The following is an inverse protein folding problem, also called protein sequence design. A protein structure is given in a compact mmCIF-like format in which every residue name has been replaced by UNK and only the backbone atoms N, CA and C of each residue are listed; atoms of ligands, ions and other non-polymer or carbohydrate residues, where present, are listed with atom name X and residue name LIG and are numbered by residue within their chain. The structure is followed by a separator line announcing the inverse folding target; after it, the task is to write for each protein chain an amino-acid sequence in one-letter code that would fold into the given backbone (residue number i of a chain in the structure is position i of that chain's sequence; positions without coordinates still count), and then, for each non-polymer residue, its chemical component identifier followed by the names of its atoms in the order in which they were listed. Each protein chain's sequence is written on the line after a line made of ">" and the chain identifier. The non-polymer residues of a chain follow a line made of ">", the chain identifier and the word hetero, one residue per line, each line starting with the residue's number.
data_IF_767734045638
#
_entry.id   IF_767734045638
#
_cell.length_a   1.000
_cell.length_b   1.000
_cell.length_c   1.000
_cell.angle_alpha   90.00
_cell.angle_beta   90.00
_cell.angle_gamma   90.00
#
_symmetry.space_group_name_H-M   'P 1'
#
loop_
_entity.id
_entity.type
_entity.pdbx_description
1 polymer ?
#
# COMPACT_ATOMS: atom_id res chain seq x y z
N UNK A 1 26.76 -18.48 -0.83
CA UNK A 1 25.81 -17.91 -0.38
C UNK A 1 25.57 -17.15 -1.97
N UNK A 2 25.21 -17.70 -3.09
CA UNK A 2 24.72 -17.42 -4.67
C UNK A 2 23.31 -16.98 -4.62
N UNK A 3 22.50 -16.07 -4.16
CA UNK A 3 21.36 -15.71 -4.39
C UNK A 3 21.44 -15.22 -5.82
N UNK A 4 20.56 -16.28 -7.22
CA UNK A 4 20.75 -15.75 -8.30
C UNK A 4 19.77 -14.09 -8.37
N UNK A 5 20.63 -12.90 -8.66
CA UNK A 5 19.97 -12.15 -8.71
C UNK A 5 18.98 -12.13 -9.73
N UNK A 6 17.41 -11.17 -9.58
CA UNK A 6 16.38 -11.21 -10.29
C UNK A 6 16.96 -10.91 -11.66
N UNK A 7 17.11 -11.09 -12.93
CA UNK A 7 17.74 -10.59 -14.11
C UNK A 7 16.93 -9.34 -14.13
N UNK A 8 15.92 -9.10 -13.88
CA UNK A 8 15.10 -7.49 -14.53
C UNK A 8 15.08 -6.97 -13.36
N UNK A 9 16.08 -6.48 -12.15
CA UNK A 9 16.41 -6.30 -10.90
C UNK A 9 17.73 -5.36 -11.67
N UNK A 10 18.02 -4.04 -11.86
CA UNK A 10 19.02 -3.50 -12.79
C UNK A 10 19.37 -3.40 -13.95
N UNK A 11 18.35 -3.89 -14.61
CA UNK A 11 18.25 -3.55 -16.53
C UNK A 11 17.26 -2.42 -16.55
N UNK A 12 17.81 -1.15 -17.59
CA UNK A 12 16.45 -0.37 -18.11
C UNK A 12 16.00 -0.67 -18.45
N UNK A 13 14.39 -0.04 -18.39
CA UNK A 13 13.30 0.12 -19.39
C UNK A 13 13.75 -0.62 -20.45
N UNK A 14 12.80 -1.82 -21.23
CA UNK A 14 12.95 -2.42 -22.38
C UNK A 14 12.33 -0.64 -23.16
N UNK A 15 13.23 -0.74 -24.50
CA UNK A 15 13.05 0.34 -25.13
C UNK A 15 11.47 0.28 -26.03
N UNK A 16 10.86 1.48 -25.92
CA UNK A 16 9.29 1.47 -26.43
C UNK A 16 8.60 0.80 -24.95
N UNK A 17 8.44 0.30 -23.74
CA UNK A 17 7.72 0.03 -22.75
C UNK A 17 7.12 1.02 -22.40
N UNK A 18 5.46 0.68 -22.58
CA UNK A 18 4.84 1.56 -21.55
C UNK A 18 4.23 1.10 -20.56
N UNK A 19 4.67 1.53 -19.47
CA UNK A 19 3.98 1.05 -17.70
C UNK A 19 2.32 0.20 -18.14
N UNK A 20 2.06 -0.74 -17.61
CA UNK A 20 0.49 -1.39 -17.45
C UNK A 20 0.32 -1.73 -18.49
N UNK A 21 0.68 -1.27 -19.99
CA UNK A 21 0.31 -1.62 -21.10
C UNK A 21 0.62 -3.20 -21.51
N UNK A 22 2.12 -3.32 -21.39
CA UNK A 22 2.75 -4.20 -21.58
C UNK A 22 1.98 -5.86 -20.61
N UNK A 23 1.45 -5.55 -19.84
CA UNK A 23 1.01 -6.51 -19.05
C UNK A 23 -0.51 -6.57 -19.55
N UNK A 24 -0.98 -6.02 -20.20
CA UNK A 24 -2.60 -5.88 -20.15
C UNK A 24 -3.30 -5.27 -19.25
N UNK A 25 -3.18 -4.44 -18.81
CA UNK A 25 -3.28 -3.45 -17.74
C UNK A 25 -4.32 -2.65 -18.20
N UNK A 26 -5.85 -2.56 -18.55
CA UNK A 26 -6.28 -1.76 -18.95
C UNK A 26 -7.25 -0.65 -17.71
N UNK A 27 -7.63 0.14 -17.55
CA UNK A 27 -7.97 0.83 -16.09
C UNK A 27 -9.45 0.65 -16.66
N UNK A 28 -10.22 0.63 -15.47
CA UNK A 28 -11.93 -0.20 -15.84
C UNK A 28 -12.57 1.15 -16.02
N UNK A 29 -13.30 0.67 -17.18
CA UNK A 29 -14.42 1.95 -17.88
C UNK A 29 -15.64 2.00 -16.34
N UNK A 30 -15.28 3.11 -16.03
CA UNK A 30 -16.64 3.49 -15.75
C UNK A 30 -18.00 3.94 -16.11
N UNK A 31 -18.98 4.03 -15.79
CA UNK A 31 -20.38 5.35 -16.24
C UNK A 31 -19.79 6.36 -16.35
N UNK A 32 -18.96 7.14 -16.28
CA UNK A 32 -18.57 8.48 -16.63
C UNK A 32 -18.12 8.32 -17.39
N UNK A 33 -16.82 7.32 -17.99
CA UNK A 33 -15.95 7.39 -18.86
C UNK A 33 -16.64 7.08 -20.07
N UNK A 34 -18.00 6.61 -20.44
CA UNK A 34 -18.76 6.08 -21.57
C UNK A 34 -19.55 7.09 -22.08
N UNK A 35 -19.78 8.20 -21.12
CA UNK A 35 -21.07 9.26 -21.38
C UNK A 35 -22.38 8.49 -21.15
N UNK A 36 -23.29 9.17 -21.28
CA UNK A 36 -24.70 9.20 -21.57
C UNK A 36 -25.61 8.46 -22.42
N UNK A 37 -24.67 8.15 -23.73
CA UNK A 37 -25.06 7.77 -24.83
C UNK A 37 -23.87 7.18 -25.75
N UNK A 38 -23.89 5.85 -25.77
CA UNK A 38 -23.16 5.14 -26.85
C UNK A 38 -24.56 5.05 -27.93
N UNK A 39 -23.87 5.52 -29.18
CA UNK A 39 -24.50 5.49 -30.29
C UNK A 39 -24.39 3.62 -30.53
N UNK A 40 -25.96 2.67 -31.24
CA UNK A 40 -25.13 1.80 -31.62
C UNK A 40 -24.77 1.57 -32.37
N UNK A 41 -24.18 2.16 -33.33
CA UNK A 41 -23.01 2.28 -34.29
C UNK A 41 -21.44 2.04 -33.70
N UNK A 42 -21.17 2.70 -32.61
CA UNK A 42 -19.74 3.14 -31.99
C UNK A 42 -19.09 1.29 -31.93
N UNK A 43 -17.59 1.76 -32.68
CA UNK A 43 -17.21 0.43 -32.90
C UNK A 43 -16.72 -0.27 -31.27
N UNK A 44 -16.88 -1.00 -31.25
CA UNK A 44 -16.29 -2.05 -30.42
C UNK A 44 -14.78 -1.07 -30.00
N UNK A 45 -14.80 -0.99 -28.82
CA UNK A 45 -13.62 -0.41 -28.50
C UNK A 45 -12.23 -1.37 -28.89
N UNK A 46 -11.52 -1.55 -29.89
CA UNK A 46 -10.70 -2.33 -30.31
C UNK A 46 -9.26 -1.73 -29.68
N UNK A 47 -9.59 -1.64 -28.64
CA UNK A 47 -8.35 -2.03 -27.72
C UNK A 47 -7.39 -2.91 -27.70
N UNK A 48 -7.37 -3.64 -28.81
CA UNK A 48 -6.52 -4.99 -29.32
C UNK A 48 -6.00 -4.74 -30.47
N UNK A 49 -5.46 -3.70 -30.88
CA UNK A 49 -4.70 -3.31 -32.22
C UNK A 49 -3.54 -4.11 -32.36
N UNK A 50 -2.93 -4.84 -33.21
CA UNK A 50 -2.12 -5.60 -33.86
C UNK A 50 -0.70 -5.01 -33.03
N UNK A 51 0.20 -5.74 -32.69
CA UNK A 51 1.45 -4.52 -32.36
C UNK A 51 2.03 -3.97 -34.09
N UNK A 52 1.63 -2.71 -34.02
CA UNK A 52 2.33 -2.09 -35.01
C UNK A 52 1.93 -0.38 -35.51
N UNK A 53 0.56 -0.09 -35.29
CA UNK A 53 -0.08 1.21 -35.99
C UNK A 53 -0.38 2.13 -34.70
N UNK A 54 0.71 2.52 -33.92
CA UNK A 54 0.68 3.73 -33.35
C UNK A 54 -0.51 5.15 -34.57
N UNK A 55 -1.39 5.41 -34.09
CA UNK A 55 -2.35 6.31 -34.74
C UNK A 55 -1.55 7.51 -34.21
N UNK A 56 -2.01 8.39 -34.91
CA UNK A 56 -1.84 9.75 -34.96
C UNK A 56 -1.78 10.93 -33.38
N UNK A 57 -3.32 10.10 -32.86
CA UNK A 57 -3.75 10.52 -31.78
C UNK A 57 -3.08 10.26 -30.63
N UNK A 58 -2.18 9.09 -30.22
CA UNK A 58 -1.19 8.72 -29.53
C UNK A 58 0.34 9.43 -29.34
N UNK A 59 0.01 10.42 -30.45
CA UNK A 59 1.24 11.43 -30.12
C UNK A 59 0.72 12.93 -29.42
N UNK A 60 -0.38 13.12 -29.61
CA UNK A 60 -1.24 13.95 -29.24
C UNK A 60 -1.78 13.46 -27.41
N UNK A 61 -1.79 12.63 -26.92
CA UNK A 61 -2.58 12.25 -25.83
C UNK A 61 -1.25 12.67 -25.31
N UNK A 62 -0.29 12.67 -25.51
CA UNK A 62 1.26 12.51 -24.48
C UNK A 62 1.76 13.93 -24.17
N UNK A 63 1.37 14.60 -24.73
CA UNK A 63 1.16 16.26 -24.83
C UNK A 63 0.49 16.81 -23.56
N UNK A 64 -0.91 16.42 -23.43
CA UNK A 64 -1.75 16.70 -22.42
C UNK A 64 -2.22 15.97 -21.33
N UNK A 65 -1.67 14.70 -21.39
CA UNK A 65 -1.44 14.17 -19.87
C UNK A 65 -0.37 14.14 -19.42
N UNK A 66 0.61 15.02 -19.37
CA UNK A 66 1.88 15.26 -18.49
C UNK A 66 1.05 16.73 -17.54
N UNK A 67 0.06 17.17 -17.62
CA UNK A 67 -0.60 18.51 -16.81
C UNK A 67 -1.64 17.72 -16.17
N UNK A 68 -2.45 16.91 -16.49
CA UNK A 68 -3.82 16.70 -15.64
C UNK A 68 -3.76 15.02 -14.85
N UNK A 69 -3.15 14.40 -14.93
CA UNK A 69 -2.69 13.20 -14.45
C UNK A 69 -2.34 12.75 -13.20
N UNK A 70 -1.53 14.11 -12.19
CA UNK A 70 -0.81 14.33 -11.20
C UNK A 70 -1.71 14.96 -10.40
N UNK A 71 -3.04 15.10 -10.24
CA UNK A 71 -3.84 15.32 -8.71
C UNK A 71 -3.94 14.59 -8.29
N UNK A 72 -3.24 14.51 -7.09
CA UNK A 72 -3.18 13.70 -5.49
C UNK A 72 -4.29 13.76 -4.84
N UNK A 73 -5.65 13.01 -5.75
CA UNK A 73 -6.79 12.68 -5.38
C UNK A 73 -6.80 11.59 -4.19
N UNK A 74 -6.06 11.48 -3.42
CA UNK A 74 -5.88 10.37 -2.02
C UNK A 74 -6.08 11.22 -0.78
N UNK A 75 -7.19 10.39 -0.22
CA UNK A 75 -7.90 10.83 0.69
C UNK A 75 -6.97 10.92 1.88
N UNK A 76 -5.85 11.08 1.69
CA UNK A 76 -4.83 11.49 2.67
C UNK A 76 -4.22 12.68 2.37
N UNK A 77 -4.66 13.68 1.39
CA UNK A 77 -4.59 14.75 0.60
C UNK A 77 -5.96 15.16 0.58
N UNK A 78 -6.94 14.63 0.81
CA UNK A 78 -8.52 15.64 1.04
C UNK A 78 -8.47 15.94 2.94
N UNK A 79 -8.80 16.76 2.85
CA UNK A 79 -9.50 17.78 4.07
C UNK A 79 -10.96 18.13 3.97
N UNK A 80 -11.87 17.47 4.90
CA UNK A 80 -12.94 17.99 5.07
C UNK A 80 -13.41 19.58 4.60
N UNK A 81 -12.59 20.46 5.60
CA UNK A 81 -12.86 21.86 4.95
C UNK A 81 -12.15 22.56 3.69
N UNK A 82 -10.56 21.97 3.98
CA UNK A 82 -10.09 22.81 3.16
C UNK A 82 -10.39 22.03 1.70
N UNK A 83 -10.13 20.63 1.47
CA UNK A 83 -10.53 19.90 0.07
C UNK A 83 -9.28 19.69 -0.06
N UNK A 84 -8.83 19.31 -1.65
CA UNK A 84 -7.56 18.44 -1.83
C UNK A 84 -6.42 19.26 -1.86
N UNK A 85 -5.47 19.25 -1.16
CA UNK A 85 -4.10 19.78 -0.68
C UNK A 85 -3.55 20.14 -1.90
N UNK A 86 -3.15 21.27 -2.35
CA UNK A 86 -2.60 21.79 -3.69
C UNK A 86 -2.92 22.79 -4.13
N UNK A 87 -2.14 23.83 -4.44
CA UNK A 87 -2.53 24.84 -5.13
C UNK A 87 -2.98 24.74 -6.87
N UNK A 88 -3.86 24.95 -6.97
CA UNK A 88 -4.06 25.18 -8.81
C UNK A 88 -3.61 26.31 -9.78
N UNK A 89 -3.38 27.44 -9.29
CA UNK A 89 -2.51 28.40 -9.60
C UNK A 89 -1.39 28.78 -10.24
N UNK A 90 -0.22 27.41 -9.42
CA UNK A 90 0.93 27.56 -9.49
C UNK A 90 1.99 27.30 -11.14
N UNK A 91 0.78 27.13 -11.75
CA UNK A 91 1.52 26.81 -13.38
C UNK A 91 1.09 27.22 -14.34
N UNK A 92 0.35 28.71 -14.42
CA UNK A 92 0.09 29.51 -14.91
C UNK A 92 1.54 30.08 -15.14
N UNK A 93 1.42 31.12 -16.44
CA UNK A 93 2.48 32.40 -16.71
C UNK A 93 2.81 33.22 -15.19
N UNK A 94 3.41 33.40 -14.60
CA UNK A 94 3.68 34.39 -13.27
C UNK A 94 4.80 35.20 -13.57
N UNK A 95 3.89 36.68 -14.67
CA UNK A 95 4.95 37.84 -14.40
C UNK A 95 4.88 38.67 -13.37
N UNK A 96 5.74 39.81 -13.48
CA UNK A 96 6.48 40.95 -12.56
C UNK A 96 5.04 41.71 -11.89
N UNK A 97 3.86 41.90 -12.58
CA UNK A 97 2.85 42.38 -12.10
C UNK A 97 2.28 41.30 -10.85
N UNK A 98 2.25 40.08 -11.68
CA UNK A 98 1.83 38.87 -10.25
C UNK A 98 2.57 39.27 -9.02
N UNK A 99 3.91 39.32 -9.25
CA UNK A 99 4.95 38.95 -7.99
C UNK A 99 4.70 40.53 -7.13
N UNK A 100 4.11 41.68 -7.96
CA UNK A 100 4.08 42.84 -7.47
C UNK A 100 2.35 42.80 -6.68
N UNK A 101 1.54 41.84 -7.44
CA UNK A 101 0.18 41.91 -6.74
C UNK A 101 0.58 41.09 -4.95
N UNK A 102 0.96 40.00 -5.49
CA UNK A 102 1.53 38.97 -4.46
C UNK A 102 1.97 39.41 -2.53
N UNK A 103 3.18 40.61 -3.71
CA UNK A 103 3.92 41.32 -2.23
C UNK A 103 3.22 42.65 -1.20
N UNK A 104 2.05 42.75 -2.35
CA UNK A 104 0.91 43.99 -1.85
C UNK A 104 -0.24 43.36 -1.03
N UNK A 105 -0.63 42.20 -1.50
CA UNK A 105 -1.16 41.07 -0.77
C UNK A 105 -1.00 40.45 0.79
N UNK A 106 0.33 40.00 0.33
CA UNK A 106 0.94 39.07 1.49
C UNK A 106 1.22 40.41 3.08
N UNK A 107 1.39 41.70 2.47
CA UNK A 107 1.35 42.81 3.13
C UNK A 107 0.40 43.25 4.25
N UNK A 108 -0.43 43.27 3.25
CA UNK A 108 -2.06 42.73 3.81
C UNK A 108 -2.53 42.56 4.95
N UNK A 109 -2.32 40.67 4.59
CA UNK A 109 -2.50 39.90 5.33
C UNK A 109 -1.72 40.14 6.48
N UNK A 110 -0.45 40.12 6.49
CA UNK A 110 0.55 40.56 7.48
C UNK A 110 0.17 41.68 8.39
N UNK A 111 -0.32 43.24 7.79
CA UNK A 111 -0.77 43.80 8.76
C UNK A 111 -1.91 43.10 9.41
N UNK A 112 -2.95 42.92 8.87
CA UNK A 112 -4.12 42.52 9.42
C UNK A 112 -3.73 41.60 10.83
N UNK A 113 -2.94 40.46 10.59
CA UNK A 113 -2.45 39.54 11.64
C UNK A 113 -1.59 40.46 12.69
N UNK A 114 -0.74 41.23 12.56
CA UNK A 114 -0.03 42.04 13.53
C UNK A 114 -0.73 42.76 14.66
N UNK A 115 -1.93 42.89 14.82
CA UNK A 115 -3.06 43.35 15.97
C UNK A 115 -2.57 42.12 16.92
N UNK A 116 -2.54 40.73 16.83
CA UNK A 116 -2.12 39.43 17.91
C UNK A 116 -1.14 39.15 17.72
N UNK A 117 0.24 39.20 16.73
CA UNK A 117 1.01 38.73 16.03
C UNK A 117 1.79 37.92 17.59
N UNK A 118 2.35 39.18 18.15
CA UNK A 118 3.45 38.61 19.32
C UNK A 118 2.74 37.83 19.99
N UNK A 119 1.65 38.13 20.66
CA UNK A 119 0.71 37.35 21.38
C UNK A 119 0.36 35.84 21.09
N UNK A 120 0.38 35.82 19.90
CA UNK A 120 -0.50 34.50 19.14
C UNK A 120 1.22 33.57 18.91
N UNK A 121 1.92 34.00 18.17
CA UNK A 121 3.05 33.74 18.06
C UNK A 121 4.48 33.45 19.58
N UNK A 122 4.11 33.89 20.60
CA UNK A 122 4.75 33.42 21.62
C UNK A 122 3.69 32.69 21.89
N UNK A 123 2.14 32.12 22.30
CA UNK A 123 1.53 31.26 22.77
C UNK A 123 2.21 30.11 21.79
N UNK A 124 2.09 30.16 20.54
CA UNK A 124 2.30 28.81 19.61
C UNK A 124 3.75 28.20 19.89
N UNK A 125 4.45 29.11 20.28
CA UNK A 125 6.29 29.02 20.40
C UNK A 125 5.86 28.00 21.53
N UNK A 126 5.78 28.73 22.61
CA UNK A 126 5.78 28.22 23.99
C UNK A 126 4.71 26.67 24.12
N UNK A 127 3.35 26.61 23.19
CA UNK A 127 3.18 25.70 23.17
C UNK A 127 3.47 24.45 22.15
N UNK A 128 4.10 24.64 21.21
CA UNK A 128 5.20 24.08 20.99
C UNK A 128 6.46 23.71 21.70
N UNK A 129 6.43 24.14 22.45
CA UNK A 129 7.83 24.10 22.89
C UNK A 129 7.48 22.57 24.24
N UNK A 130 6.60 23.22 24.86
CA UNK A 130 5.95 21.96 25.82
C UNK A 130 5.35 20.83 25.30
N UNK A 131 4.87 21.07 24.10
CA UNK A 131 4.42 19.52 23.70
C UNK A 131 5.73 18.87 22.76
N UNK A 132 7.03 19.64 22.46
CA UNK A 132 7.67 18.74 21.97
C UNK A 132 8.66 18.07 23.58
N UNK A 133 8.57 18.97 24.70
CA UNK A 133 8.80 18.33 25.73
C UNK A 133 8.05 17.38 26.50
N UNK A 134 6.82 17.70 26.28
CA UNK A 134 6.17 16.00 26.66
C UNK A 134 5.76 14.91 26.09
N UNK A 135 5.90 15.25 24.28
CA UNK A 135 6.14 14.37 23.51
C UNK A 135 6.96 14.59 22.28
N UNK A 136 8.31 14.16 22.87
CA UNK A 136 9.01 14.66 21.46
C UNK A 136 9.03 13.55 20.85
N UNK A 137 9.29 13.76 19.32
CA UNK A 137 9.50 12.88 18.35
C UNK A 137 10.06 11.80 17.72
N UNK A 138 9.68 10.12 17.89
CA UNK A 138 10.38 9.31 17.74
C UNK A 138 11.75 9.68 17.64
N UNK A 139 12.18 10.30 16.36
CA UNK A 139 13.53 10.61 15.59
C UNK A 139 14.31 12.35 16.44
N UNK A 140 13.72 12.35 17.53
CA UNK A 140 13.97 13.48 18.29
C UNK A 140 14.78 12.70 19.77
N UNK A 141 13.87 11.16 19.93
CA UNK A 141 14.46 10.54 21.31
C UNK A 141 15.46 9.67 21.24
N UNK A 142 15.83 9.50 19.70
CA UNK A 142 16.68 8.62 19.22
C UNK A 142 17.94 9.32 18.38
N UNK A 143 17.94 11.20 18.35
CA UNK A 143 18.47 11.82 18.29
C UNK A 143 20.56 11.74 18.53
N UNK A 144 20.52 11.22 19.76
CA UNK A 144 22.05 11.07 20.49
C UNK A 144 22.79 9.67 20.71
N UNK A 145 21.43 8.79 20.03
CA UNK A 145 22.22 7.13 19.91
C UNK A 145 22.28 7.17 18.42
N UNK A 146 21.44 8.08 17.44
CA UNK A 146 21.84 8.41 16.12
C UNK A 146 23.22 8.91 15.99
N UNK A 147 23.77 9.81 16.66
CA UNK A 147 24.82 10.80 16.84
C UNK A 147 25.94 9.80 17.30
N UNK A 148 25.59 9.06 18.04
CA UNK A 148 26.37 7.61 18.77
C UNK A 148 26.84 6.85 17.53
N UNK A 149 26.01 6.32 17.29
CA UNK A 149 25.89 5.55 15.64
C UNK A 149 27.00 5.98 14.69
N UNK A 150 27.34 7.50 14.55
CA UNK A 150 28.47 7.74 13.33
C UNK A 150 29.36 7.44 13.80
N UNK A 151 29.55 7.09 15.30
CA UNK A 151 31.44 6.13 16.08
C UNK A 151 31.64 5.09 15.53
N UNK A 152 30.51 4.18 14.89
CA UNK A 152 30.93 3.27 14.51
C UNK A 152 31.46 2.66 12.69
N UNK A 153 32.54 2.41 12.94
CA UNK A 153 33.03 2.22 12.12
C UNK A 153 32.84 1.12 10.81
N UNK A 154 32.86 1.38 9.45
CA UNK A 154 32.19 0.54 8.25
C UNK A 154 32.78 -0.67 8.35
N UNK A 155 33.92 -1.20 9.01
CA UNK A 155 34.17 -2.63 9.37
C UNK A 155 33.00 -3.38 10.03
N UNK A 156 32.82 -2.46 11.14
CA UNK A 156 31.96 -2.81 12.37
C UNK A 156 30.65 -3.47 11.52
N UNK A 157 30.01 -2.59 10.68
CA UNK A 157 28.55 -2.50 9.59
C UNK A 157 28.86 -3.98 9.34
N UNK A 158 29.98 -4.31 8.35
CA UNK A 158 30.23 -5.18 7.38
C UNK A 158 29.88 -7.10 8.33
N UNK A 159 30.21 -6.70 10.23
CA UNK A 159 30.36 -7.74 11.21
C UNK A 159 29.19 -8.06 11.63
N UNK A 160 28.23 -6.88 11.39
CA UNK A 160 26.90 -7.22 12.26
C UNK A 160 26.22 -8.77 11.46
N UNK A 161 26.21 -9.15 13.26
CA UNK A 161 25.54 -11.01 12.63
C UNK A 161 23.84 -10.70 11.90
N UNK A 162 23.63 -11.62 11.37
CA UNK A 162 22.23 -11.88 10.68
C UNK A 162 21.16 -12.37 12.02
N UNK A 163 20.15 -11.71 12.20
CA UNK A 163 19.10 -12.64 13.12
C UNK A 163 19.39 -13.84 12.48
N UNK A 164 19.79 -14.59 13.52
CA UNK A 164 20.50 -16.41 13.24
C UNK A 164 18.69 -16.40 13.65
N UNK A 165 18.18 -18.16 14.14
CA UNK A 165 17.03 -19.25 14.60
C UNK A 165 17.39 -18.70 16.40
N UNK A 166 16.95 -17.83 17.10
CA UNK A 166 17.19 -16.93 18.28
C UNK A 166 15.97 -17.98 18.82
N UNK A 167 15.06 -18.62 18.35
CA UNK A 167 14.22 -19.12 18.82
C UNK A 167 13.50 -20.13 18.06
N UNK A 168 14.24 -21.59 17.89
CA UNK A 168 13.73 -22.95 17.33
C UNK A 168 12.42 -22.98 16.57
N UNK A 169 12.52 -22.50 15.03
CA UNK A 169 11.15 -22.51 14.03
C UNK A 169 11.24 -24.04 14.15
N UNK A 170 12.28 -24.74 14.64
CA UNK A 170 12.11 -26.31 14.35
C UNK A 170 10.87 -26.77 15.47
N UNK A 171 10.85 -26.39 16.42
CA UNK A 171 9.71 -26.97 17.09
C UNK A 171 8.38 -25.74 16.64
N UNK A 172 8.43 -25.04 16.02
CA UNK A 172 6.83 -24.35 15.57
C UNK A 172 6.46 -25.37 14.55
N UNK A 173 7.05 -26.43 13.65
CA UNK A 173 5.74 -27.19 12.86
C UNK A 173 5.90 -28.43 13.08
N UNK A 174 5.90 -28.79 14.22
CA UNK A 174 5.51 -30.23 14.82
C UNK A 174 3.71 -30.30 13.99
N UNK A 175 3.84 -30.97 12.73
CA UNK A 175 2.63 -30.63 12.58
C UNK A 175 2.37 -31.97 13.00
N UNK A 176 0.94 -31.41 13.80
CA UNK A 176 -0.16 -32.42 14.78
C UNK A 176 -0.62 -33.38 13.38
N UNK A 177 -0.07 -34.30 13.86
CA UNK A 177 -0.50 -35.74 13.57
C UNK A 177 -2.06 -35.51 14.08
N UNK A 178 -3.22 -34.92 13.91
CA UNK A 178 -4.36 -34.89 13.99
C UNK A 178 -5.50 -36.27 13.79
N UNK A 179 -5.32 -37.07 14.86
CA UNK A 179 -5.67 -38.63 15.16
C UNK A 179 -7.55 -37.84 15.20
N UNK A 180 -7.74 -37.83 13.80
CA UNK A 180 -8.89 -38.06 14.26
C UNK A 180 -9.88 -39.29 14.34
N UNK A 181 -10.94 -39.41 15.20
CA UNK A 181 -11.57 -41.02 15.32
C UNK A 181 -12.03 -41.65 13.72
N UNK A 182 -11.69 -42.56 13.79
CA UNK A 182 -11.73 -43.83 12.76
C UNK A 182 -13.23 -43.67 12.67
N UNK A 183 -14.12 -43.63 11.66
CA UNK A 183 -15.57 -43.46 11.74
C UNK A 183 -15.63 -44.78 11.80
N UNK A 184 -17.16 -45.41 12.08
CA UNK A 184 -17.89 -46.35 12.60
C UNK A 184 -17.95 -47.39 11.35
N UNK A 185 -17.76 -46.64 9.93
CA UNK A 185 -18.09 -47.42 8.71
C UNK A 185 -16.94 -48.64 8.51
N UNK A 186 -15.67 -48.13 9.19
CA UNK A 186 -14.54 -49.25 9.48
C UNK A 186 -14.97 -50.39 9.88
N UNK A 187 -15.93 -50.04 11.28
CA UNK A 187 -16.54 -51.34 12.13
C UNK A 187 -17.61 -52.06 11.48
N UNK A 188 -18.35 -51.69 10.55
CA UNK A 188 -19.76 -51.78 10.24
C UNK A 188 -19.24 -53.26 9.34
N UNK A 189 -18.04 -53.59 8.50
CA UNK A 189 -17.52 -53.86 7.79
C UNK A 189 -17.45 -56.16 8.18
N UNK A 190 -17.28 -55.86 9.12
CA UNK A 190 -16.11 -56.78 10.41
C UNK A 190 -17.64 -57.59 10.91
N UNK A 191 -18.17 -56.78 11.18
CA UNK A 191 -19.44 -57.69 12.57
C UNK A 191 -21.32 -58.35 11.20
N UNK A 192 -20.49 -58.64 10.40
CA UNK A 192 -21.97 -59.35 9.77
C UNK A 192 -21.55 -60.40 9.82
N UNK A 193 -19.90 -61.61 9.68
CA UNK A 193 -19.43 -62.47 9.71
C UNK A 193 -19.40 -63.55 11.13
N UNK A 194 -20.17 -62.80 11.91
CA UNK A 194 -19.82 -63.99 13.36
C UNK A 194 -21.57 -64.05 13.87
N UNK A 195 -22.28 -64.30 13.66
CA UNK A 195 -23.34 -64.79 14.45
C UNK A 195 -23.90 -66.32 13.46
N UNK A 196 -23.06 -67.48 13.89
CA UNK A 196 -23.78 -68.72 13.94
C UNK A 196 -23.21 -69.64 14.94
N UNK A 197 -23.93 -69.87 15.76
CA UNK A 197 -24.59 -70.79 16.31
C UNK A 197 -25.54 -70.46 17.60
N UNK A 198 -26.47 -71.40 17.74
CA UNK A 198 -27.67 -71.42 18.79
C UNK A 198 -27.32 -71.39 20.27
N UNK A 199 -27.96 -70.71 21.48
CA UNK A 199 -27.78 -71.21 22.72
C UNK A 199 -28.38 -72.42 23.09
N UNK A 200 -27.86 -73.26 23.57
CA UNK A 200 -28.69 -74.53 24.89
C UNK A 200 -29.16 -74.02 26.09
N UNK A 201 -30.24 -74.17 26.20
CA UNK A 201 -31.56 -74.35 27.30
C UNK A 201 -30.76 -74.81 28.65
N UNK A 202 -31.02 -74.09 29.59
CA UNK A 202 -31.52 -74.99 31.25
C UNK A 202 -32.29 -74.36 32.03
N UNK A 203 -32.87 -75.62 33.10
CA UNK A 203 -34.13 -75.32 33.56
C UNK A 203 -33.32 -75.50 34.99
N UNK A 204 -34.26 -75.13 35.94
CA UNK A 204 -33.82 -75.49 37.50
C UNK A 204 -34.12 -74.39 38.36
N UNK A 205 -35.02 -74.23 39.04
CA UNK A 205 -35.83 -74.28 40.27
C UNK A 205 -34.98 -73.69 42.24
N UNK A 206 -36.50 -73.33 43.02
CA UNK A 206 -36.76 -73.50 44.21
C UNK A 206 -37.53 -73.31 44.30
N UNK A 207 -39.25 -74.21 45.02
CA UNK A 207 -39.03 -75.16 45.85
C UNK A 207 -39.44 -73.79 46.96
#
# INVERSE_FOLDING_TARGET
>A
MNKKKKPFLGMPTPLGYVPGLGRGATGFTTQSDIGPARDANDPVDDRHAPPGKRTVGDQMKKSQAAHDDDEDLNDTNYDEFNGHAGSLFSSGPYEKDDEEADAIYAALDERMDERRKERREQREKEEIEKYRMECPKIQQQFSDLKRKLAEVTKEEWLSIPEVGDTRNKRQRNPRYEKLTPVPDIFFAKDWRDSYILPLPANSIWRS
#
